data_IF_131096322154
#
_entry.id   IF_131096322154
#
_cell.length_a   1.000
_cell.length_b   1.000
_cell.length_c   1.000
_cell.angle_alpha   90.00
_cell.angle_beta   90.00
_cell.angle_gamma   90.00
#
_symmetry.space_group_name_H-M   'P 1'
#
loop_
_entity.id
_entity.type
_entity.pdbx_description
1 polymer ?
#
# COMPACT_ATOMS: atom_id res chain seq x y z
N UNK A 1 10.08 5.07 -29.15
CA UNK A 1 9.87 4.20 -27.75
C UNK A 1 9.82 4.79 -26.24
N UNK A 2 8.10 4.21 -26.22
CA UNK A 2 7.42 4.56 -24.51
C UNK A 2 8.37 3.67 -23.97
N UNK A 3 9.57 4.74 -22.96
CA UNK A 3 10.08 4.25 -22.03
C UNK A 3 9.10 4.47 -20.65
N UNK A 4 8.75 3.56 -20.51
CA UNK A 4 8.33 3.22 -19.15
C UNK A 4 9.11 3.90 -17.98
N UNK A 5 8.82 5.14 -17.66
CA UNK A 5 9.91 5.49 -16.53
C UNK A 5 9.02 3.98 -15.24
N UNK A 6 9.73 3.37 -15.06
CA UNK A 6 9.50 2.49 -13.62
C UNK A 6 9.88 3.76 -12.24
N UNK A 7 8.91 4.33 -12.04
CA UNK A 7 9.22 4.70 -10.73
C UNK A 7 9.77 4.00 -9.23
N UNK A 8 11.57 3.94 -9.41
CA UNK A 8 12.25 3.41 -8.60
C UNK A 8 12.12 4.28 -7.73
N UNK A 9 10.63 3.46 -6.95
CA UNK A 9 10.66 3.00 -5.39
C UNK A 9 12.18 2.82 -5.00
N UNK A 10 13.07 3.23 -4.89
CA UNK A 10 14.31 2.79 -3.99
C UNK A 10 13.70 2.18 -2.87
N UNK A 11 13.52 0.99 -2.67
CA UNK A 11 13.04 0.18 -1.14
C UNK A 11 14.55 -0.59 -1.07
N UNK A 12 15.23 0.99 -0.42
CA UNK A 12 16.64 0.08 0.34
C UNK A 12 15.88 -1.11 1.22
N UNK A 13 16.79 -1.89 1.07
CA UNK A 13 17.23 -3.96 1.48
C UNK A 13 15.91 -3.23 2.82
N UNK A 14 14.68 -3.84 3.37
CA UNK A 14 14.25 -3.41 4.09
C UNK A 14 15.34 -4.41 5.51
N UNK A 15 15.69 -3.69 6.09
CA UNK A 15 17.11 -4.40 6.99
C UNK A 15 16.11 -4.90 8.27
N UNK A 16 15.02 -5.00 8.45
CA UNK A 16 13.98 -5.70 9.28
C UNK A 16 12.77 -6.45 9.15
N UNK A 17 12.03 -7.54 9.42
CA UNK A 17 11.13 -8.40 9.00
C UNK A 17 9.63 -7.29 8.85
N UNK A 18 9.84 -6.66 9.93
CA UNK A 18 8.36 -5.41 10.07
C UNK A 18 9.23 -4.46 8.90
N UNK A 19 10.29 -4.06 8.56
CA UNK A 19 9.90 -3.20 6.94
C UNK A 19 9.58 -4.10 6.17
N UNK A 20 10.16 -5.58 5.68
CA UNK A 20 9.41 -6.25 4.99
C UNK A 20 8.04 -6.62 4.72
N UNK A 21 7.57 -6.57 5.98
CA UNK A 21 6.17 -6.62 5.91
C UNK A 21 5.45 -5.54 5.63
N UNK A 22 5.91 -4.18 5.93
CA UNK A 22 5.30 -2.68 5.27
C UNK A 22 5.37 -2.41 3.59
N UNK A 23 6.37 -3.17 3.35
CA UNK A 23 6.88 -2.52 2.17
C UNK A 23 5.85 -3.65 1.26
N UNK A 24 5.95 -5.29 1.44
CA UNK A 24 4.65 -5.72 1.20
C UNK A 24 3.45 -5.51 1.33
N UNK A 25 2.39 -4.68 1.90
CA UNK A 25 1.43 -4.13 2.51
C UNK A 25 1.44 -2.68 1.23
N UNK A 26 2.53 -2.06 0.70
CA UNK A 26 2.62 -0.73 0.50
C UNK A 26 2.51 -1.00 -1.41
N UNK A 27 3.10 -2.85 -1.70
CA UNK A 27 3.34 -3.26 -2.75
C UNK A 27 1.76 -3.13 -3.55
N UNK A 28 1.36 -4.07 -2.35
CA UNK A 28 0.27 -5.10 -2.93
C UNK A 28 -0.83 -3.85 -3.38
N UNK A 29 -0.72 -3.08 -1.91
CA UNK A 29 -1.81 -1.70 -2.07
C UNK A 29 -1.98 -1.11 -3.37
N UNK A 30 -0.57 -0.67 -3.72
CA UNK A 30 -0.57 0.21 -5.56
C UNK A 30 -0.54 -1.01 -6.16
N UNK A 31 -0.18 -2.14 -5.89
CA UNK A 31 -1.08 -2.95 -7.54
C UNK A 31 -2.23 -3.25 -7.17
N UNK A 32 -3.25 -3.30 -5.71
CA UNK A 32 -4.77 -3.28 -6.42
C UNK A 32 -5.12 -1.85 -6.52
N UNK A 33 -4.80 -1.08 -6.20
CA UNK A 33 -5.22 0.16 -6.43
C UNK A 33 -5.08 0.09 -8.25
N UNK A 34 -4.01 0.30 -8.86
CA UNK A 34 -3.91 0.23 -10.24
C UNK A 34 -4.60 -0.46 -11.41
N UNK A 35 -5.34 -1.81 -10.28
CA UNK A 35 -6.16 -2.87 -10.81
C UNK A 35 -7.94 -2.77 -10.54
N UNK A 36 -8.55 -1.92 -11.16
CA UNK A 36 -9.68 -1.91 -11.21
C UNK A 36 -11.17 -3.01 -10.74
N UNK A 37 -10.82 -3.97 -11.59
CA UNK A 37 -10.86 -5.28 -11.43
C UNK A 37 -10.69 -6.28 -10.59
N UNK A 38 -9.72 -5.53 -9.49
CA UNK A 38 -9.77 -6.30 -8.03
C UNK A 38 -10.51 -6.35 -7.49
N UNK A 39 -11.05 -7.34 -6.90
CA UNK A 39 -12.18 -7.81 -5.53
C UNK A 39 -11.85 -6.53 -4.60
N UNK A 40 -10.52 -6.47 -4.54
CA UNK A 40 -10.73 -5.21 -2.91
C UNK A 40 -10.22 -4.12 -3.81
N UNK A 41 -10.22 -3.74 -4.78
CA UNK A 41 -10.04 -2.41 -5.20
C UNK A 41 -11.03 -1.20 -4.91
N UNK A 42 -12.69 -1.97 -4.38
CA UNK A 42 -13.68 -1.17 -3.99
C UNK A 42 -13.09 -1.11 -2.52
N UNK A 43 -12.80 -2.38 -1.78
CA UNK A 43 -12.28 -1.60 -0.70
C UNK A 43 -11.60 -0.90 0.28
N UNK A 44 -10.94 -0.44 -1.11
CA UNK A 44 -9.44 0.88 -0.89
C UNK A 44 -10.17 2.35 -0.60
N UNK A 45 -11.47 2.16 -1.74
CA UNK A 45 -12.87 3.09 -1.93
C UNK A 45 -13.43 3.17 -0.84
N UNK A 46 -13.92 2.34 -0.27
CA UNK A 46 -14.93 2.56 0.88
C UNK A 46 -14.15 3.49 2.04
N UNK A 47 -15.46 3.92 2.45
CA UNK A 47 -15.04 5.18 3.45
C UNK A 47 -14.66 4.38 5.05
N UNK A 48 -13.48 4.62 5.78
CA UNK A 48 -12.60 4.05 6.41
C UNK A 48 -13.19 4.45 7.25
N UNK A 49 -14.29 3.55 8.25
CA UNK A 49 -15.06 3.94 9.49
C UNK A 49 -13.80 3.82 10.52
N UNK A 50 -14.25 4.85 11.52
CA UNK A 50 -13.57 4.92 13.17
C UNK A 50 -13.15 4.08 13.85
N UNK A 51 -13.04 2.54 13.55
CA UNK A 51 -13.10 1.79 14.34
C UNK A 51 -11.86 1.94 15.14
N UNK A 52 -11.60 2.54 16.06
CA UNK A 52 -10.64 2.70 17.52
C UNK A 52 -10.04 1.28 17.63
N UNK A 53 -8.96 1.42 17.09
CA UNK A 53 -7.74 0.79 18.34
C UNK A 53 -7.52 -0.70 18.39
N UNK A 54 -8.84 -1.48 17.30
CA UNK A 54 -8.67 -2.95 17.94
C UNK A 54 -8.15 -3.84 16.32
N UNK A 55 -7.41 -3.14 15.51
CA UNK A 55 -6.97 -3.46 14.28
C UNK A 55 -7.29 -2.59 13.21
N UNK A 56 -6.01 -1.97 12.90
CA UNK A 56 -5.93 -1.38 11.65
C UNK A 56 -5.87 -2.15 10.53
N UNK A 57 -6.80 -2.82 9.27
CA UNK A 57 -6.35 -3.23 8.28
C UNK A 57 -5.48 -3.11 7.73
N UNK A 58 -5.03 -3.76 7.06
CA UNK A 58 -3.53 -4.16 6.39
C UNK A 58 -3.27 -2.46 5.47
N UNK A 59 -4.24 -2.83 5.03
CA UNK A 59 -4.85 -1.44 3.90
C UNK A 59 -4.79 -0.44 4.08
N UNK A 60 -4.79 -0.14 5.08
CA UNK A 60 -5.12 1.49 6.28
C UNK A 60 -3.57 1.85 6.47
N UNK A 61 -3.06 0.87 7.17
CA UNK A 61 -1.34 0.53 7.76
C UNK A 61 -0.43 0.74 6.17
N UNK A 62 -0.75 0.58 4.97
CA UNK A 62 -0.64 0.74 3.26
C UNK A 62 -0.22 1.75 3.21
N UNK A 63 -2.01 2.80 3.28
CA UNK A 63 -2.13 3.97 2.59
C UNK A 63 -1.59 4.82 3.58
N UNK A 64 -1.43 4.82 5.09
CA UNK A 64 -1.05 5.68 6.52
C UNK A 64 0.59 5.77 6.09
N UNK A 65 1.04 4.89 5.54
CA UNK A 65 2.59 4.55 5.26
C UNK A 65 2.85 5.38 4.08
N UNK A 66 2.23 5.41 2.95
CA UNK A 66 2.14 6.17 1.97
C UNK A 66 1.99 7.40 1.76
N UNK A 67 1.14 8.08 2.54
CA UNK A 67 0.44 9.54 3.03
C UNK A 67 1.72 10.12 3.92
N UNK A 68 2.64 9.28 4.73
CA UNK A 68 3.75 9.65 5.38
C UNK A 68 5.07 9.96 4.35
N UNK A 69 4.74 9.43 3.18
CA UNK A 69 6.47 9.53 2.26
C UNK A 69 6.03 10.24 1.10
N UNK A 70 5.16 10.26 0.22
CA UNK A 70 4.33 11.47 -0.15
C UNK A 70 4.27 12.52 0.50
#
# INVERSE_FOLDING_TARGET
KHEYKENRIIIDLPTTIADRIETWRVRSYLRINANKEHPLHEELIKEKGCRLKRGRSWLNQAEDTLRKIC
#
